data_IF_089768480625
#
_entry.id   IF_089768480625
#
_cell.length_a   1.000
_cell.length_b   1.000
_cell.length_c   1.000
_cell.angle_alpha   90.00
_cell.angle_beta   90.00
_cell.angle_gamma   90.00
#
_symmetry.space_group_name_H-M   'P 1'
#
loop_
_entity.id
_entity.type
_entity.pdbx_description
1 polymer ?
#
# COMPACT_ATOMS: atom_id res chain seq x y z
N UNK A 1 1.60 17.53 26.60
CA UNK A 1 1.00 15.73 26.73
C UNK A 1 1.46 14.80 25.82
N UNK A 2 2.42 14.05 25.66
CA UNK A 2 3.22 12.93 24.43
C UNK A 2 1.93 12.22 24.71
N UNK A 3 1.64 12.24 23.19
CA UNK A 3 0.74 11.28 22.79
C UNK A 3 1.70 10.18 22.06
N UNK A 4 1.48 9.18 22.96
CA UNK A 4 1.83 8.19 22.59
C UNK A 4 1.24 7.01 21.89
N UNK A 5 1.09 6.66 20.25
CA UNK A 5 0.50 6.45 19.58
C UNK A 5 1.42 5.01 19.41
N UNK A 6 1.61 4.29 19.89
CA UNK A 6 1.50 2.50 19.87
C UNK A 6 1.11 2.30 18.27
N UNK A 7 2.01 2.65 17.46
CA UNK A 7 1.76 2.41 16.29
C UNK A 7 2.15 0.36 16.54
N UNK A 8 0.65 -0.34 16.77
CA UNK A 8 1.06 -1.58 16.71
C UNK A 8 2.04 -2.45 15.67
N UNK A 9 3.42 -2.73 16.03
CA UNK A 9 4.26 -3.16 15.29
C UNK A 9 3.61 -4.01 14.51
N UNK A 10 3.63 -3.78 12.97
CA UNK A 10 3.48 -4.76 12.17
C UNK A 10 4.07 -6.11 12.35
N UNK A 11 3.94 -7.24 12.14
CA UNK A 11 4.94 -8.18 11.80
C UNK A 11 6.31 -7.77 11.22
N UNK A 12 6.42 -6.85 10.23
CA UNK A 12 7.62 -6.61 9.49
C UNK A 12 8.03 -6.43 10.77
N UNK A 13 7.98 -5.57 11.49
CA UNK A 13 8.66 -4.77 12.36
C UNK A 13 9.26 -5.97 13.59
N UNK A 14 8.84 -6.99 13.61
CA UNK A 14 8.73 -8.04 14.79
C UNK A 14 9.88 -8.77 13.94
N UNK A 15 10.18 -9.06 13.00
CA UNK A 15 10.99 -9.27 12.15
C UNK A 15 12.17 -8.74 11.91
N UNK A 16 11.74 -7.16 12.03
CA UNK A 16 13.44 -7.20 12.03
C UNK A 16 14.34 -6.67 13.10
N UNK A 17 13.64 -7.13 14.36
CA UNK A 17 14.21 -6.71 15.60
C UNK A 17 15.04 -8.44 16.27
N UNK A 18 14.92 -9.23 15.24
CA UNK A 18 15.72 -10.15 15.33
C UNK A 18 16.65 -10.38 14.72
N UNK A 19 17.05 -9.52 13.42
CA UNK A 19 17.88 -10.10 11.97
C UNK A 19 18.65 -8.36 12.53
N UNK A 20 18.59 -7.39 13.08
CA UNK A 20 19.38 -6.49 13.16
C UNK A 20 20.92 -6.35 14.24
N UNK A 21 21.95 -6.32 13.25
CA UNK A 21 22.78 -5.66 13.94
C UNK A 21 23.57 -5.08 14.84
N UNK A 22 24.02 -4.88 15.75
CA UNK A 22 24.22 -3.68 16.93
C UNK A 22 25.16 -2.89 16.37
N UNK A 23 24.09 -1.63 16.77
CA UNK A 23 24.62 -0.10 16.24
C UNK A 23 25.97 0.55 16.40
N UNK A 24 26.75 -0.07 16.15
CA UNK A 24 28.01 0.39 16.35
C UNK A 24 28.79 0.54 15.57
N UNK A 25 28.52 0.54 14.19
CA UNK A 25 29.30 1.03 12.72
C UNK A 25 28.89 1.44 11.71
N UNK A 26 28.11 3.11 11.73
CA UNK A 26 27.54 3.45 11.17
C UNK A 26 28.77 5.09 11.26
N UNK A 27 29.58 5.12 10.62
CA UNK A 27 30.49 6.15 10.08
C UNK A 27 30.84 5.88 8.42
N UNK A 28 30.21 7.26 8.31
CA UNK A 28 30.97 8.10 6.75
C UNK A 28 30.61 6.80 5.54
N UNK A 29 29.61 7.46 4.71
CA UNK A 29 29.47 7.17 2.91
C UNK A 29 28.68 8.82 2.36
N UNK A 30 29.49 9.54 1.63
CA UNK A 30 28.78 10.37 0.98
C UNK A 30 27.70 10.26 -0.01
N UNK A 31 26.69 11.56 0.53
CA UNK A 31 25.62 11.88 -0.27
C UNK A 31 25.74 11.44 -2.24
N UNK A 32 25.62 10.81 -2.75
CA UNK A 32 24.62 10.38 -4.26
C UNK A 32 23.57 9.74 -4.07
N UNK A 33 22.55 10.42 -4.53
CA UNK A 33 21.04 10.19 -4.69
C UNK A 33 20.96 8.64 -5.93
N UNK A 34 21.86 8.31 -6.26
CA UNK A 34 22.00 7.28 -7.03
C UNK A 34 22.30 5.73 -5.75
N UNK A 35 21.46 4.60 -5.34
CA UNK A 35 22.16 3.57 -4.70
C UNK A 35 23.60 2.66 -5.51
N UNK A 36 23.90 2.27 -4.47
CA UNK A 36 25.45 1.68 -5.35
C UNK A 36 25.17 0.19 -6.12
N UNK A 37 26.12 0.39 -7.41
CA UNK A 37 25.84 -0.82 -8.03
C UNK A 37 25.18 -2.17 -7.37
N UNK A 38 25.80 -2.61 -5.82
CA UNK A 38 25.63 -3.93 -5.59
C UNK A 38 23.37 -3.56 -5.14
N UNK A 39 22.93 -2.66 -5.58
CA UNK A 39 21.61 -2.59 -5.29
C UNK A 39 21.01 -2.66 -6.08
N UNK A 40 21.50 -3.29 -7.43
CA UNK A 40 20.77 -3.09 -8.84
C UNK A 40 20.16 -4.71 -8.92
N UNK A 41 19.07 -4.95 -8.61
CA UNK A 41 18.58 -6.21 -9.46
C UNK A 41 18.77 -6.23 -10.94
N UNK A 42 19.59 -5.45 -11.71
CA UNK A 42 19.92 -5.53 -13.00
C UNK A 42 20.44 -6.75 -13.44
N UNK A 43 20.69 -7.35 -11.97
CA UNK A 43 21.25 -8.99 -13.08
C UNK A 43 20.26 -10.21 -12.88
N UNK A 44 19.19 -9.90 -12.37
CA UNK A 44 17.61 -10.50 -12.67
C UNK A 44 17.03 -9.81 -13.90
N UNK A 45 17.50 -9.52 -14.45
CA UNK A 45 16.79 -9.63 -16.14
C UNK A 45 15.46 -10.20 -16.65
N UNK A 46 15.47 -11.05 -15.50
CA UNK A 46 14.07 -12.11 -15.84
C UNK A 46 13.53 -13.03 -14.23
N UNK A 47 12.43 -12.27 -14.32
CA UNK A 47 11.59 -13.15 -13.07
C UNK A 47 12.00 -14.32 -12.98
N UNK A 48 11.92 -15.33 -13.99
CA UNK A 48 12.00 -16.91 -14.46
C UNK A 48 12.92 -17.06 -13.44
N UNK A 49 14.33 -16.63 -13.61
CA UNK A 49 15.23 -17.06 -12.71
C UNK A 49 15.86 -16.50 -11.86
N UNK A 50 14.92 -16.06 -11.17
CA UNK A 50 14.57 -15.47 -9.13
C UNK A 50 14.96 -17.32 -9.12
N UNK A 51 15.37 -17.45 -7.87
CA UNK A 51 14.72 -18.88 -7.16
C UNK A 51 13.66 -18.28 -6.98
N UNK A 52 12.82 -18.70 -7.64
CA UNK A 52 11.10 -18.30 -7.50
C UNK A 52 10.76 -19.25 -6.13
N UNK A 53 10.58 -18.44 -5.04
CA UNK A 53 9.56 -19.13 -3.51
C UNK A 53 8.76 -20.61 -3.95
N UNK A 54 9.27 -21.30 -4.28
CA UNK A 54 8.73 -22.39 -4.39
C UNK A 54 9.24 -23.36 -3.23
N UNK A 55 8.54 -23.14 -1.89
CA UNK A 55 8.61 -23.95 -0.39
C UNK A 55 7.95 -25.61 -1.54
N UNK A 56 8.71 -26.43 -1.30
CA UNK A 56 8.21 -27.50 -2.39
C UNK A 56 7.00 -28.02 -1.32
N UNK A 57 6.25 -27.77 0.39
CA UNK A 57 5.47 -28.25 0.79
C UNK A 57 4.75 -27.69 0.95
N UNK A 58 4.28 -26.35 0.15
CA UNK A 58 3.19 -25.64 0.11
C UNK A 58 1.94 -25.91 -0.54
N UNK A 59 0.52 -26.11 -0.45
CA UNK A 59 -0.67 -26.38 -1.07
C UNK A 59 -1.24 -25.49 -2.05
N UNK A 60 -0.10 -25.26 -3.24
CA UNK A 60 -0.70 -23.94 -4.05
C UNK A 60 -2.25 -23.56 -4.43
N UNK A 61 -2.99 -24.45 -3.78
CA UNK A 61 -4.65 -24.48 -3.76
C UNK A 61 -5.08 -24.15 -2.95
N UNK A 62 -4.30 -23.89 -2.03
CA UNK A 62 -5.46 -22.92 -0.35
C UNK A 62 -4.31 -22.39 0.86
N UNK A 63 -2.72 -22.78 0.11
CA UNK A 63 -2.04 -21.90 1.15
C UNK A 63 -1.49 -20.97 0.53
N UNK A 64 -0.88 -19.55 1.52
CA UNK A 64 -0.02 -19.04 1.21
C UNK A 64 0.60 -18.82 2.41
N UNK A 65 2.29 -18.04 2.14
CA UNK A 65 3.56 -17.61 3.16
C UNK A 65 2.44 -16.25 3.50
N UNK A 66 2.96 -15.76 4.94
CA UNK A 66 2.82 -14.35 5.07
C UNK A 66 3.81 -15.13 6.61
N UNK A 67 4.70 -13.56 6.54
CA UNK A 67 5.94 -13.35 7.32
C UNK A 67 6.60 -14.64 7.99
N UNK A 68 7.13 -15.49 7.10
CA UNK A 68 7.56 -16.96 7.47
C UNK A 68 6.66 -18.23 7.99
N UNK A 69 5.54 -18.08 7.79
CA UNK A 69 4.13 -18.85 7.80
C UNK A 69 3.62 -19.08 7.12
N UNK A 70 3.42 -20.72 6.74
CA UNK A 70 2.29 -21.09 6.05
C UNK A 70 0.65 -20.62 6.93
N UNK A 71 0.41 -19.91 5.98
CA UNK A 71 -1.56 -20.25 6.31
C UNK A 71 -2.64 -20.76 5.38
N UNK A 72 -3.49 -21.66 6.03
CA UNK A 72 -4.36 -22.12 5.36
C UNK A 72 -5.40 -21.41 5.02
N UNK A 73 -5.58 -20.98 3.76
CA UNK A 73 -7.11 -19.88 3.49
C UNK A 73 -7.89 -20.73 2.44
N UNK A 74 -8.16 -22.14 2.80
CA UNK A 74 -9.26 -23.10 2.01
C UNK A 74 -10.59 -22.24 2.55
N UNK A 75 -10.99 -22.22 3.87
CA UNK A 75 -12.32 -21.78 4.21
C UNK A 75 -12.14 -20.36 4.41
N UNK A 76 -11.21 -19.97 4.36
CA UNK A 76 -11.26 -17.78 4.21
C UNK A 76 -11.66 -17.26 3.00
N UNK A 77 -11.12 -18.14 1.75
CA UNK A 77 -11.21 -17.36 0.38
C UNK A 77 -12.28 -16.90 -0.08
N UNK A 78 -13.54 -17.52 0.85
CA UNK A 78 -14.93 -17.44 0.47
C UNK A 78 -15.30 -16.05 1.07
N UNK A 79 -14.98 -15.92 2.39
CA UNK A 79 -15.23 -14.91 2.95
C UNK A 79 -14.51 -13.63 3.42
N UNK A 80 -13.15 -13.60 2.20
CA UNK A 80 -12.59 -12.48 2.18
C UNK A 80 -13.15 -11.69 1.61
N UNK A 81 -12.82 -10.33 2.87
CA UNK A 81 -13.75 -9.29 2.51
C UNK A 81 -12.94 -8.41 0.74
N UNK A 82 -11.89 -8.67 0.76
CA UNK A 82 -11.29 -8.44 -0.52
C UNK A 82 -11.78 -9.14 -2.00
N UNK A 83 -12.38 -10.19 -1.59
CA UNK A 83 -13.23 -11.22 -2.10
C UNK A 83 -12.25 -12.01 -3.41
N UNK A 84 -12.29 -12.44 -4.64
CA UNK A 84 -11.28 -13.36 -5.00
C UNK A 84 -9.64 -13.17 -5.44
N UNK A 85 -9.87 -11.73 -4.77
CA UNK A 85 -8.36 -11.32 -5.11
C UNK A 85 -6.74 -12.28 -4.16
N UNK A 86 -7.86 -12.71 -3.20
CA UNK A 86 -6.61 -13.45 -2.61
C UNK A 86 -6.37 -14.77 -3.05
N UNK A 87 -6.43 -15.12 -3.99
CA UNK A 87 -6.68 -16.16 -5.18
C UNK A 87 -5.37 -16.28 -5.64
N UNK A 88 -5.14 -15.27 -6.13
CA UNK A 88 -3.46 -14.64 -6.91
C UNK A 88 -2.86 -14.58 -5.98
N UNK A 89 -2.57 -14.95 -5.07
CA UNK A 89 -1.02 -15.21 -4.32
C UNK A 89 -1.11 -16.10 -3.43
N UNK A 90 -2.06 -17.38 -3.80
CA UNK A 90 -2.20 -18.48 -3.28
C UNK A 90 -0.77 -19.31 -3.77
N UNK A 91 0.26 -20.40 -3.08
CA UNK A 91 1.35 -20.94 -3.67
C UNK A 91 2.50 -20.05 -3.88
N UNK A 92 2.11 -18.95 -3.19
CA UNK A 92 3.07 -17.71 -3.24
C UNK A 92 3.56 -17.06 -1.54
N UNK A 93 4.54 -16.08 -1.48
CA UNK A 93 4.86 -15.38 -0.34
C UNK A 93 3.95 -14.04 -0.62
N UNK A 94 2.80 -14.09 0.37
CA UNK A 94 1.95 -12.80 -0.61
C UNK A 94 2.15 -12.14 0.87
N UNK A 95 3.22 -11.93 1.51
CA UNK A 95 3.65 -10.67 2.88
C UNK A 95 3.32 -9.27 1.98
N UNK A 96 4.46 -9.40 0.96
CA UNK A 96 4.17 -7.74 0.52
C UNK A 96 2.69 -7.23 0.08
N UNK A 97 1.90 -8.19 -0.31
CA UNK A 97 0.45 -8.00 -0.66
C UNK A 97 -0.23 -8.15 0.56
N UNK A 98 0.09 -9.00 1.79
CA UNK A 98 -0.73 -8.50 2.57
C UNK A 98 -0.27 -6.83 3.57
N UNK A 99 0.98 -6.50 3.02
CA UNK A 99 1.28 -5.38 4.17
C UNK A 99 0.81 -4.34 3.63
N UNK A 100 0.78 -4.48 2.29
CA UNK A 100 0.16 -3.21 1.20
C UNK A 100 -1.39 -3.23 1.24
N UNK A 101 -2.09 -3.99 1.33
CA UNK A 101 -3.81 -4.46 1.38
C UNK A 101 -4.16 -4.25 2.21
N UNK A 102 -3.47 -4.20 3.70
CA UNK A 102 -4.01 -4.65 4.67
C UNK A 102 -3.63 -3.59 5.85
N UNK A 103 -3.08 -2.53 5.39
CA UNK A 103 -2.31 -1.72 5.95
C UNK A 103 -3.18 -0.51 6.78
N UNK A 104 -2.75 -0.84 8.03
CA UNK A 104 -3.61 -0.03 9.26
C UNK A 104 -4.56 -0.93 9.48
N UNK A 105 -4.94 -2.18 9.18
CA UNK A 105 -6.16 -2.79 9.59
C UNK A 105 -5.98 -3.74 10.93
N UNK A 106 -6.26 -3.26 12.13
CA UNK A 106 -6.22 -4.15 12.86
C UNK A 106 -7.63 -5.32 12.87
N UNK A 107 -8.13 -5.24 12.43
CA UNK A 107 -9.40 -6.21 12.14
C UNK A 107 -8.67 -7.44 11.21
N UNK A 108 -7.69 -7.24 10.15
CA UNK A 108 -7.51 -8.08 9.46
C UNK A 108 -5.57 -9.02 10.08
N UNK A 109 -5.44 -8.30 10.86
CA UNK A 109 -4.12 -8.65 11.50
C UNK A 109 -5.18 -9.73 13.12
N UNK A 110 -5.60 -9.51 13.38
CA UNK A 110 -6.82 -10.33 14.42
C UNK A 110 -7.28 -11.85 13.91
N UNK A 111 -7.60 -11.01 12.23
CA UNK A 111 -8.33 -12.01 11.32
C UNK A 111 -7.36 -13.30 11.53
N UNK A 112 -5.68 -12.82 10.80
CA UNK A 112 -5.01 -13.32 10.18
C UNK A 112 -3.96 -14.68 11.31
N UNK A 113 -4.18 -14.00 12.44
CA UNK A 113 -4.07 -14.86 13.57
C UNK A 113 -4.47 -15.57 14.46
N UNK A 114 -6.44 -15.94 13.65
CA UNK A 114 -7.17 -17.00 14.14
C UNK A 114 -7.26 -18.16 13.08
N UNK A 115 -6.01 -17.84 11.85
CA UNK A 115 -6.38 -18.96 10.63
C UNK A 115 -5.48 -19.83 10.96
N UNK A 116 -5.47 -21.43 10.67
CA UNK A 116 -4.43 -22.37 10.89
C UNK A 116 -3.41 -22.37 10.03
N UNK A 117 -1.98 -21.90 10.56
CA UNK A 117 -0.83 -21.73 10.38
C UNK A 117 0.11 -22.81 11.07
N UNK A 118 1.24 -22.97 10.27
CA UNK A 118 2.88 -23.71 10.77
C UNK A 118 3.78 -23.02 10.17
N UNK A 119 4.85 -22.66 11.06
CA UNK A 119 6.59 -22.31 10.66
C UNK A 119 6.18 -23.25 9.51
N UNK A 120 7.15 -22.36 7.86
CA UNK A 120 7.49 -22.79 7.34
C UNK A 120 8.60 -23.88 7.75
N UNK A 121 9.07 -25.09 6.78
CA UNK A 121 9.26 -26.16 6.98
C UNK A 121 10.96 -26.27 5.56
N UNK A 122 11.73 -26.17 5.99
CA UNK A 122 13.11 -26.09 4.94
C UNK A 122 13.51 -24.78 4.65
N UNK A 123 14.22 -24.86 3.90
CA UNK A 123 15.56 -23.89 2.87
C UNK A 123 14.60 -22.54 2.35
N UNK A 124 13.44 -22.14 3.34
CA UNK A 124 13.04 -20.91 2.44
C UNK A 124 14.10 -19.52 2.24
N UNK A 125 14.26 -19.21 1.02
CA UNK A 125 14.62 -18.11 0.55
C UNK A 125 14.63 -17.03 0.47
N UNK A 126 14.14 -15.96 1.02
CA UNK A 126 13.85 -14.76 0.63
C UNK A 126 14.62 -13.78 -0.55
N UNK A 127 13.67 -13.64 -1.16
CA UNK A 127 13.97 -13.09 -2.90
C UNK A 127 14.44 -11.97 -2.62
N UNK A 128 15.59 -11.14 -3.42
CA UNK A 128 16.47 -10.28 -3.33
C UNK A 128 15.60 -8.97 -3.59
N UNK A 129 14.61 -9.55 -4.52
CA UNK A 129 13.74 -8.12 -4.90
C UNK A 129 13.02 -7.89 -3.63
N UNK A 130 11.90 -8.56 -3.11
CA UNK A 130 11.48 -8.18 -1.76
C UNK A 130 12.18 -8.15 -0.77
N UNK A 131 13.65 -8.46 -0.83
CA UNK A 131 14.66 -7.95 0.39
C UNK A 131 14.78 -6.18 -0.07
N UNK A 132 14.98 -5.92 -1.44
CA UNK A 132 15.25 -4.31 -1.51
C UNK A 132 14.03 -3.62 -1.75
N UNK A 133 12.81 -3.95 -1.40
CA UNK A 133 11.58 -3.41 -1.03
C UNK A 133 11.32 -3.44 -0.08
N UNK A 134 11.26 -4.15 1.36
CA UNK A 134 11.39 -4.14 2.23
C UNK A 134 12.31 -2.91 3.07
N UNK A 135 13.51 -3.10 2.47
CA UNK A 135 14.83 -2.25 2.82
C UNK A 135 14.03 -0.88 2.12
N UNK A 136 14.01 -0.21 1.34
CA UNK A 136 12.95 1.14 0.58
C UNK A 136 11.82 0.90 1.44
N UNK A 137 11.11 0.29 2.06
CA UNK A 137 9.72 0.51 2.64
C UNK A 137 9.77 1.32 4.28
N UNK A 138 11.29 0.55 4.91
CA UNK A 138 11.77 0.67 6.05
C UNK A 138 12.23 2.00 6.37
N UNK A 139 13.43 2.57 5.24
CA UNK A 139 13.60 3.99 4.97
C UNK A 139 12.91 5.01 4.59
N UNK A 140 11.25 4.73 4.02
CA UNK A 140 10.18 5.53 3.82
C UNK A 140 9.67 5.62 5.07
N UNK A 141 9.63 4.63 6.16
CA UNK A 141 8.88 4.62 7.60
C UNK A 141 9.76 5.62 8.33
N UNK A 142 11.35 5.31 8.33
CA UNK A 142 12.55 5.97 9.14
C UNK A 142 12.23 7.36 8.74
N UNK A 143 12.05 7.84 7.23
CA UNK A 143 11.86 9.31 6.95
C UNK A 143 10.18 9.86 7.25
N UNK A 144 9.49 8.97 7.64
CA UNK A 144 8.39 9.16 8.49
C UNK A 144 7.35 9.98 6.84
N UNK A 145 7.52 8.98 5.74
CA UNK A 145 6.41 9.33 4.48
C UNK A 145 5.29 9.13 4.98
N UNK A 146 5.41 7.43 5.80
CA UNK A 146 3.94 7.06 6.48
C UNK A 146 3.01 7.71 7.54
N UNK A 147 3.62 8.76 7.94
CA UNK A 147 3.05 10.02 8.97
C UNK A 147 2.38 11.09 8.47
N UNK A 148 1.05 11.43 8.56
CA UNK A 148 -0.23 11.82 7.89
C UNK A 148 0.30 13.10 8.42
N UNK A 149 0.00 14.25 7.21
CA UNK A 149 0.31 15.92 7.98
C UNK A 149 -1.14 16.47 7.78
N UNK A 150 -1.75 16.55 8.43
CA UNK A 150 -3.33 17.47 8.24
C UNK A 150 -3.04 18.51 7.85
N UNK A 151 -1.99 19.22 7.55
CA UNK A 151 -2.16 20.39 6.81
C UNK A 151 -2.05 20.38 5.22
N UNK A 152 -1.11 19.49 5.27
CA UNK A 152 -0.69 19.03 3.72
C UNK A 152 -2.30 18.47 3.09
N UNK A 153 -3.09 17.80 4.04
CA UNK A 153 -4.49 17.28 3.84
C UNK A 153 -5.34 18.21 3.54
N UNK A 154 -5.28 19.25 4.45
CA UNK A 154 -6.33 20.35 4.57
C UNK A 154 -5.85 21.33 3.21
N UNK A 155 -4.68 21.76 2.63
CA UNK A 155 -4.55 22.54 1.58
C UNK A 155 -4.52 21.32 0.28
N UNK A 156 -4.72 19.89 0.22
CA UNK A 156 -4.94 19.56 -1.04
C UNK A 156 -6.77 19.46 -1.18
N UNK A 157 -7.62 19.60 0.02
CA UNK A 157 -8.75 19.96 -0.10
C UNK A 157 -9.18 21.09 -0.39
N UNK A 158 -8.62 21.97 0.06
CA UNK A 158 -9.09 23.44 0.02
C UNK A 158 -8.35 23.94 -1.50
N UNK A 159 -7.73 23.62 -1.76
CA UNK A 159 -6.98 23.55 -3.08
C UNK A 159 -8.20 23.40 -3.82
N UNK A 160 -8.05 22.10 -4.52
CA UNK A 160 -9.55 21.41 -5.25
C UNK A 160 -10.47 21.82 -5.29
N UNK A 161 -11.35 22.73 -4.03
CA UNK A 161 -12.33 23.61 -4.25
C UNK A 161 -12.59 24.49 -4.69
N UNK A 162 -10.82 25.38 -4.32
CA UNK A 162 -10.52 26.32 -5.04
C UNK A 162 -10.90 26.41 -6.43
N UNK A 163 -9.96 25.45 -6.92
CA UNK A 163 -9.93 25.24 -8.71
C UNK A 163 -11.51 25.21 -9.02
N UNK A 164 -12.29 24.08 -8.46
CA UNK A 164 -13.69 24.03 -8.96
C UNK A 164 -14.55 25.62 -8.64
N UNK A 165 -14.21 26.39 -7.84
CA UNK A 165 -14.78 27.40 -7.48
C UNK A 165 -14.47 28.60 -8.90
N UNK A 166 -13.62 28.60 -8.72
CA UNK A 166 -12.68 29.12 -9.81
C UNK A 166 -13.13 28.78 -11.01
N UNK A 167 -13.22 27.44 -11.68
CA UNK A 167 -14.00 27.35 -13.07
C UNK A 167 -15.28 27.61 -13.11
N UNK A 168 -15.98 26.82 -11.99
CA UNK A 168 -17.01 27.52 -12.24
C UNK A 168 -17.86 29.12 -12.50
N UNK A 169 -17.33 29.85 -11.33
CA UNK A 169 -17.25 31.65 -11.69
C UNK A 169 -16.67 31.96 -13.25
N UNK A 170 -15.65 31.37 -13.91
CA UNK A 170 -15.50 31.71 -15.42
C UNK A 170 -16.25 31.28 -16.23
N UNK A 171 -17.02 30.14 -16.06
CA UNK A 171 -18.26 29.88 -16.68
C UNK A 171 -19.24 30.62 -16.64
N UNK A 172 -19.52 31.08 -15.54
CA UNK A 172 -20.69 31.75 -15.02
C UNK A 172 -20.66 33.49 -15.80
N UNK A 173 -19.20 33.74 -16.16
CA UNK A 173 -18.98 34.92 -16.39
C UNK A 173 -19.10 35.16 -18.01
N UNK A 174 -18.85 33.90 -18.71
CA UNK A 174 -19.17 33.84 -20.26
C UNK A 174 -17.93 33.14 -20.74
N UNK A 175 -16.95 33.15 -19.82
CA UNK A 175 -15.03 32.73 -20.15
C UNK A 175 -15.44 30.85 -20.17
N UNK A 176 -16.13 30.47 -21.14
CA UNK A 176 -16.58 28.77 -20.81
C UNK A 176 -15.06 27.97 -21.31
N UNK A 177 -14.45 28.37 -22.19
CA UNK A 177 -13.57 27.23 -22.05
C UNK A 177 -12.40 27.57 -21.77
N UNK A 178 -11.83 28.89 -20.96
CA UNK A 178 -10.63 28.88 -19.90
C UNK A 178 -11.41 28.00 -18.48
N UNK A 179 -12.76 28.34 -17.61
CA UNK A 179 -13.71 27.98 -17.10
C UNK A 179 -13.20 26.18 -17.18
N UNK A 180 -13.70 25.57 -17.82
CA UNK A 180 -13.50 24.39 -18.71
C UNK A 180 -12.04 23.99 -18.39
N UNK A 181 -11.37 24.63 -19.03
CA UNK A 181 -9.86 23.88 -18.65
C UNK A 181 -9.42 23.98 -17.06
N UNK A 182 -9.84 24.94 -16.64
CA UNK A 182 -9.88 25.24 -14.91
C UNK A 182 -9.87 23.90 -14.15
N UNK A 183 -11.15 23.33 -14.53
CA UNK A 183 -12.08 22.62 -14.37
C UNK A 183 -11.90 20.98 -14.25
N UNK A 184 -11.24 21.45 -15.75
CA UNK A 184 -10.45 19.88 -15.82
C UNK A 184 -8.82 19.36 -15.13
N UNK A 185 -7.99 20.50 -14.90
CA UNK A 185 -7.08 19.97 -13.97
C UNK A 185 -7.64 19.89 -12.33
N UNK A 186 -8.41 20.84 -12.02
CA UNK A 186 -9.36 20.57 -11.03
C UNK A 186 -10.09 18.61 -10.74
N UNK A 187 -10.61 18.41 -11.97
CA UNK A 187 -11.02 17.16 -12.21
C UNK A 187 -9.63 15.98 -11.79
N UNK A 188 -8.56 16.35 -12.80
CA UNK A 188 -7.35 15.43 -11.88
C UNK A 188 -6.89 15.60 -10.60
N UNK A 189 -6.65 16.60 -10.12
CA UNK A 189 -6.36 16.74 -9.05
C UNK A 189 -7.15 16.01 -8.33
N UNK A 190 -8.48 16.53 -7.76
CA UNK A 190 -10.00 15.44 -7.45
C UNK A 190 -9.48 13.86 -7.34
N UNK A 191 -9.02 13.72 -8.78
CA UNK A 191 -9.04 12.30 -8.72
C UNK A 191 -7.89 11.55 -8.13
N UNK A 192 -6.79 12.16 -7.70
CA UNK A 192 -5.46 11.92 -6.99
C UNK A 192 -5.58 12.10 -5.62
N UNK A 193 -6.16 12.99 -5.55
CA UNK A 193 -7.00 12.99 -3.77
C UNK A 193 -7.83 12.22 -3.03
N UNK A 194 -9.03 11.60 -4.34
CA UNK A 194 -9.86 10.50 -3.77
C UNK A 194 -8.71 9.40 -3.86
N UNK A 195 -7.76 8.86 -4.60
CA UNK A 195 -6.73 7.84 -4.61
C UNK A 195 -6.74 7.19 -3.62
N UNK A 196 -5.65 8.27 -3.07
CA UNK A 196 -5.10 8.55 -1.85
C UNK A 196 -6.35 8.04 -0.42
N UNK A 197 -7.21 8.70 -0.58
CA UNK A 197 -8.51 8.19 0.52
C UNK A 197 -9.57 6.49 0.00
N UNK A 198 -8.91 6.29 -1.13
CA UNK A 198 -9.38 5.00 -1.52
C UNK A 198 -8.27 4.07 -0.62
N UNK A 199 -7.06 4.45 -0.71
CA UNK A 199 -5.65 3.75 -0.27
C UNK A 199 -5.83 3.85 1.63
N UNK A 200 -6.87 4.44 2.48
CA UNK A 200 -6.62 4.68 3.37
C UNK A 200 -5.35 5.45 3.74
N UNK A 201 -4.65 5.93 2.79
CA UNK A 201 -3.17 7.00 3.14
C UNK A 201 -3.41 8.40 3.69
N UNK A 202 -4.86 8.98 3.28
CA UNK A 202 -5.30 10.23 3.32
C UNK A 202 -5.16 10.87 4.59
N UNK A 203 -5.78 10.40 5.58
CA UNK A 203 -6.18 10.81 7.47
C UNK A 203 -5.84 9.89 7.79
N UNK A 204 -5.13 8.71 7.78
CA UNK A 204 -4.99 7.58 8.21
C UNK A 204 -5.29 6.59 8.98
N UNK A 205 -6.98 7.11 8.73
CA UNK A 205 -8.17 6.26 9.65
C UNK A 205 -9.16 6.00 8.47
N UNK A 206 -9.30 4.74 8.28
CA UNK A 206 -10.00 4.20 7.73
C UNK A 206 -11.02 4.40 6.84
N UNK A 207 -12.04 4.60 8.47
CA UNK A 207 -13.58 4.49 8.02
C UNK A 207 -13.32 6.31 7.89
N UNK A 208 -12.68 7.19 8.14
CA UNK A 208 -12.78 8.95 7.53
C UNK A 208 -12.55 8.51 5.58
N UNK A 209 -11.73 8.24 5.82
CA UNK A 209 -10.56 8.43 4.51
C UNK A 209 -12.18 7.53 3.56
N UNK A 210 -12.53 6.41 3.82
CA UNK A 210 -13.93 5.92 2.99
C UNK A 210 -14.89 7.03 2.83
N UNK A 211 -15.26 7.99 3.46
CA UNK A 211 -16.04 8.80 3.63
C UNK A 211 -15.47 9.87 2.48
N UNK A 212 -14.82 10.46 2.93
CA UNK A 212 -13.55 11.42 2.41
C UNK A 212 -14.07 10.74 0.88
N UNK A 213 -13.61 9.70 0.32
CA UNK A 213 -13.40 9.23 -1.17
C UNK A 213 -14.58 9.03 -1.41
N UNK A 214 -16.15 9.14 -1.07
CA UNK A 214 -16.92 8.73 -1.58
C UNK A 214 -17.73 10.08 -1.88
N UNK A 215 -17.10 11.19 -0.71
CA UNK A 215 -17.61 12.60 -1.05
C UNK A 215 -16.93 13.10 -2.24
N UNK A 216 -15.34 13.42 -1.87
CA UNK A 216 -14.56 13.35 -3.12
C UNK A 216 -14.97 13.37 -4.70
N UNK A 217 -14.99 12.13 -4.20
CA UNK A 217 -14.91 11.29 -5.81
C UNK A 217 -16.52 11.46 -6.60
N UNK A 218 -17.41 11.34 -5.40
CA UNK A 218 -18.64 11.74 -5.64
C UNK A 218 -19.06 12.83 -6.14
N UNK A 219 -18.94 13.86 -5.87
CA UNK A 219 -19.35 15.03 -5.81
C UNK A 219 -18.06 15.88 -7.00
N UNK A 220 -17.19 15.44 -6.60
CA UNK A 220 -15.66 16.25 -7.13
C UNK A 220 -15.70 15.36 -9.13
N UNK A 221 -15.54 14.00 -9.06
CA UNK A 221 -15.74 13.85 -10.46
C UNK A 221 -17.25 12.94 -10.85
N UNK A 222 -18.50 12.81 -9.79
CA UNK A 222 -19.23 12.12 -10.23
C UNK A 222 -19.33 10.72 -10.44
N UNK A 223 -18.45 10.45 -9.69
CA UNK A 223 -17.78 8.37 -9.96
C UNK A 223 -18.08 8.45 -8.48
N UNK A 224 -18.39 6.59 -8.60
CA UNK A 224 -18.44 5.56 -7.57
C UNK A 224 -17.18 5.36 -6.52
N UNK A 225 -16.93 5.98 -5.78
CA UNK A 225 -16.09 5.50 -5.04
C UNK A 225 -15.73 4.21 -4.21
N UNK A 226 -16.85 3.70 -4.21
CA UNK A 226 -16.82 1.53 -4.04
C UNK A 226 -16.55 1.41 -5.23
N UNK A 227 -16.89 1.10 -6.08
CA UNK A 227 -16.97 0.84 -7.80
C UNK A 227 -15.72 0.80 -7.65
N UNK A 228 -14.77 2.23 -7.79
CA UNK A 228 -13.45 2.14 -7.72
C UNK A 228 -12.62 1.80 -7.12
N UNK A 229 -12.58 1.06 -5.94
CA UNK A 229 -11.77 0.81 -4.77
C UNK A 229 -11.79 -0.86 -5.16
N UNK A 230 -13.30 -1.51 -5.45
CA UNK A 230 -13.52 -2.81 -6.09
C UNK A 230 -12.30 -3.15 -7.31
N UNK A 231 -12.34 -2.30 -8.21
CA UNK A 231 -11.51 -2.32 -9.65
C UNK A 231 -10.45 -2.26 -9.13
N UNK A 232 -9.82 -0.72 -8.78
CA UNK A 232 -8.65 -0.47 -8.80
C UNK A 232 -7.85 -1.53 -7.94
N UNK A 233 -8.22 -1.85 -6.86
CA UNK A 233 -7.51 -2.91 -5.67
C UNK A 233 -7.27 -4.11 -6.70
N UNK A 234 -8.04 -4.81 -7.26
CA UNK A 234 -8.08 -5.56 -8.34
C UNK A 234 -7.41 -5.87 -9.40
N UNK A 235 -6.96 -3.98 -10.04
CA UNK A 235 -5.64 -3.78 -10.82
C UNK A 235 -4.46 -4.26 -10.31
N UNK A 236 -4.66 -3.18 -8.69
CA UNK A 236 -3.17 -3.41 -8.13
C UNK A 236 -2.60 -5.14 -7.67
N UNK A 237 -3.25 -5.80 -7.76
CA UNK A 237 -3.38 -7.50 -7.08
C UNK A 237 -2.53 -8.08 -7.94
N UNK A 238 -2.34 -7.29 -9.27
CA UNK A 238 -1.54 -7.92 -10.27
C UNK A 238 -1.18 -7.17 -11.26
N UNK A 239 -0.33 -6.08 -10.73
CA UNK A 239 0.09 -5.03 -11.77
C UNK A 239 0.73 -5.76 -12.64
N UNK A 240 0.63 -4.95 -13.78
CA UNK A 240 1.21 -5.67 -15.45
C UNK A 240 2.70 -5.22 -15.38
#
# INVERSE_FOLDING_TARGET
RCHNTHLSLTCAVQQQLALMPSSKDASKTNSTSALPEVYHGLTNDNRALAKDLTVPTIDASKELIICNRVYDVSDFIKRHPGGKVITFQLGSDATDAYNNFHLRSKKANKRLATLPSRPIDGDYEYDALSADYDKLRLELIEEGYFNVNPVHVLYRIVEVLVMYMAGFALIWKGWWWLGGFVAGIAQGRCGWLQHEAGHYSLTGHIGIDRHLQMLIYGLGCGMSGCYWRNQHNKHHTTPQ
#
